data_IF_941243688633
#
_entry.id   IF_941243688633
#
_cell.length_a   1.000
_cell.length_b   1.000
_cell.length_c   1.000
_cell.angle_alpha   90.00
_cell.angle_beta   90.00
_cell.angle_gamma   90.00
#
_symmetry.space_group_name_H-M   'P 1'
#
loop_
_entity.id
_entity.type
_entity.pdbx_description
1 polymer ?
#
# COMPACT_ATOMS: atom_id res chain seq x y z
N UNK A 1 12.09 23.01 2.79
CA UNK A 1 11.93 22.19 1.56
C UNK A 1 12.58 20.84 2.60
N UNK A 2 11.23 19.82 2.62
CA UNK A 2 12.18 18.20 3.17
C UNK A 2 12.40 17.51 2.08
N UNK A 3 14.07 16.82 2.28
CA UNK A 3 14.48 16.10 1.82
C UNK A 3 13.83 14.80 1.90
N UNK A 4 13.03 14.24 0.52
CA UNK A 4 12.70 13.31 0.81
C UNK A 4 14.10 12.48 0.17
N UNK A 5 14.60 11.71 0.93
CA UNK A 5 16.03 10.53 0.59
C UNK A 5 15.67 9.55 0.60
N UNK A 6 15.11 9.43 -0.90
CA UNK A 6 14.90 8.42 -1.69
C UNK A 6 16.61 7.19 -1.60
N UNK A 7 17.02 6.57 -0.88
CA UNK A 7 18.20 5.58 -1.18
C UNK A 7 17.77 4.44 -2.27
N UNK A 8 18.18 4.66 -3.50
CA UNK A 8 19.14 3.61 -4.10
C UNK A 8 19.09 2.11 -3.70
N UNK A 9 18.54 1.55 -3.94
CA UNK A 9 18.94 0.20 -3.66
C UNK A 9 19.30 -1.17 -5.38
N UNK A 10 20.88 -1.09 -4.55
CA UNK A 10 21.46 -1.67 -6.31
C UNK A 10 21.91 -3.00 -5.65
N UNK A 11 21.75 -4.40 -6.06
CA UNK A 11 21.97 -5.42 -5.90
C UNK A 11 20.85 -6.27 -5.02
N UNK A 12 20.86 -7.96 -5.58
CA UNK A 12 19.79 -8.67 -5.01
C UNK A 12 18.43 -8.76 -5.00
N UNK A 13 17.47 -9.42 -5.43
CA UNK A 13 15.93 -9.17 -5.35
C UNK A 13 15.81 -9.33 -4.44
N UNK A 14 16.31 -9.77 -3.14
CA UNK A 14 15.71 -9.45 -1.63
C UNK A 14 15.34 -8.49 -1.68
N UNK A 15 16.51 -7.53 -1.81
CA UNK A 15 16.59 -6.25 -1.02
C UNK A 15 15.78 -4.95 -1.88
N UNK A 16 15.47 -5.57 -2.79
CA UNK A 16 14.48 -4.96 -3.64
C UNK A 16 12.83 -4.86 -2.77
N UNK A 17 12.57 -6.55 -2.50
CA UNK A 17 11.32 -6.83 -1.74
C UNK A 17 10.86 -5.96 -0.78
N UNK A 18 12.42 -5.81 0.21
CA UNK A 18 12.34 -5.02 1.48
C UNK A 18 12.33 -3.81 1.04
N UNK A 19 13.47 -3.38 0.25
CA UNK A 19 13.10 -1.68 -0.19
C UNK A 19 11.38 -1.29 -0.59
N UNK A 20 10.43 -2.33 -1.70
CA UNK A 20 9.35 -1.98 -1.95
C UNK A 20 8.59 -1.71 -0.34
N UNK A 21 8.57 -3.11 0.42
CA UNK A 21 7.53 -3.05 1.61
C UNK A 21 7.93 -1.58 2.75
N UNK A 22 9.59 -1.03 2.62
CA UNK A 22 9.31 -0.30 3.02
C UNK A 22 8.91 1.11 2.63
N UNK A 23 8.90 1.47 1.39
CA UNK A 23 8.45 2.62 0.68
C UNK A 23 7.13 2.77 0.46
N UNK A 24 6.29 1.53 0.08
CA UNK A 24 4.83 1.06 0.81
C UNK A 24 4.43 1.96 1.80
N UNK A 25 5.52 1.79 3.09
CA UNK A 25 4.85 1.88 4.53
C UNK A 25 5.10 2.94 4.46
N UNK A 26 5.87 3.89 3.76
CA UNK A 26 6.26 5.39 3.92
C UNK A 26 5.11 6.25 3.10
N UNK A 27 4.38 6.09 2.38
CA UNK A 27 3.28 6.15 1.41
C UNK A 27 2.03 6.22 2.20
N UNK A 28 1.51 5.11 3.22
CA UNK A 28 0.92 5.16 3.97
C UNK A 28 0.88 5.69 5.09
N UNK A 29 1.98 6.06 5.78
CA UNK A 29 1.89 6.87 6.40
C UNK A 29 1.83 8.46 6.20
N UNK A 30 2.62 8.65 5.12
CA UNK A 30 2.79 10.43 4.70
C UNK A 30 0.91 11.04 3.98
N UNK A 31 0.08 9.63 3.68
CA UNK A 31 -0.63 10.15 2.72
C UNK A 31 -2.12 9.20 3.24
N UNK A 32 -2.16 8.14 4.29
CA UNK A 32 -3.33 7.76 4.96
C UNK A 32 -3.41 6.39 4.23
N UNK A 33 -3.76 4.98 5.06
CA UNK A 33 -3.98 4.08 5.05
C UNK A 33 -5.30 4.19 3.26
N UNK A 34 -4.64 2.84 2.68
CA UNK A 34 -5.12 2.18 1.22
C UNK A 34 -4.68 3.59 -0.02
N UNK A 35 -3.56 4.51 0.82
CA UNK A 35 -2.91 5.51 -0.36
C UNK A 35 -2.41 4.13 -1.70
N UNK A 36 -1.82 3.71 -1.56
CA UNK A 36 -1.54 2.49 -2.43
C UNK A 36 -1.43 1.29 -2.03
N UNK A 37 -1.99 0.04 -2.95
CA UNK A 37 -2.35 -1.15 -2.60
C UNK A 37 -2.06 -2.16 -3.80
N UNK A 38 -1.89 -3.11 -4.13
CA UNK A 38 -1.56 -4.51 -5.26
C UNK A 38 -3.07 -4.70 -5.69
N UNK A 39 -2.79 -4.62 -6.59
CA UNK A 39 -4.16 -4.89 -7.35
C UNK A 39 -4.45 -6.81 -7.00
N UNK A 40 -5.53 -7.30 -6.93
CA UNK A 40 -6.22 -8.83 -6.92
C UNK A 40 -5.10 -9.33 -5.58
N UNK A 41 -4.57 -8.73 -4.95
CA UNK A 41 -4.01 -9.19 -3.56
C UNK A 41 -5.29 -9.47 -3.00
N UNK A 42 -6.15 -10.23 -2.42
CA UNK A 42 -6.69 -10.69 -1.85
C UNK A 42 -6.41 -10.57 -0.11
N UNK A 43 -6.19 -8.96 -0.15
CA UNK A 43 -5.92 -8.31 1.52
C UNK A 43 -7.38 -8.40 1.90
N UNK A 44 -7.78 -8.57 3.24
CA UNK A 44 -9.02 -8.40 3.66
C UNK A 44 -9.22 -6.79 3.38
N UNK A 45 -10.80 -6.71 2.86
CA UNK A 45 -11.61 -5.54 3.14
C UNK A 45 -11.34 -4.92 3.87
N UNK A 46 -10.78 -3.80 4.05
CA UNK A 46 -10.44 -2.54 5.32
C UNK A 46 -11.90 -2.75 6.02
N UNK A 47 -11.57 -2.36 7.03
CA UNK A 47 -12.71 -2.83 7.83
C UNK A 47 -13.06 -1.36 7.93
N UNK A 48 -13.60 -0.73 7.13
CA UNK A 48 -14.68 0.28 7.48
C UNK A 48 -16.09 0.66 7.57
N UNK A 49 -16.70 1.09 7.79
CA UNK A 49 -18.09 1.33 7.93
C UNK A 49 -18.73 1.64 6.42
N UNK A 50 -19.73 0.63 6.10
CA UNK A 50 -19.90 1.18 4.80
C UNK A 50 -21.76 0.59 4.63
N UNK A 51 -22.57 1.18 3.96
CA UNK A 51 -24.04 1.26 3.46
C UNK A 51 -24.28 0.14 1.86
N UNK A 52 -24.51 -0.99 2.55
CA UNK A 52 -24.33 -2.08 0.88
C UNK A 52 -25.78 -1.15 0.41
N UNK A 53 -24.67 -1.13 -0.80
CA UNK A 53 -25.38 -0.98 -2.58
C UNK A 53 -26.88 -1.70 -2.88
N UNK A 54 -26.81 -3.20 -1.67
CA UNK A 54 -28.27 -3.63 -2.27
C UNK A 54 -27.56 -4.87 -3.57
N UNK A 55 -26.69 -5.07 -3.96
CA UNK A 55 -26.22 -6.13 -4.72
C UNK A 55 -24.60 -6.65 -3.97
N UNK A 56 -25.02 -8.01 -3.49
CA UNK A 56 -23.95 -9.08 -2.72
C UNK A 56 -22.61 -9.08 -3.85
N UNK A 57 -22.82 -9.04 -5.17
CA UNK A 57 -21.45 -9.22 -5.81
C UNK A 57 -20.96 -7.44 -6.06
N UNK A 58 -21.19 -6.77 -5.39
CA UNK A 58 -20.59 -5.25 -5.51
C UNK A 58 -20.06 -5.00 -4.31
N UNK A 59 -21.29 -5.43 -2.73
CA UNK A 59 -20.48 -5.60 -1.91
C UNK A 59 -19.44 -6.05 -0.95
#
# INVERSE_FOLDING_TARGET
MSQANLRLVEGTSVDKTKALDAALSQIERAFGKGSIMRLGKNQKAVEIEAVSTGSLGLD
#
